data_IF_298129914257
#
_entry.id   IF_298129914257
#
_cell.length_a   1.000
_cell.length_b   1.000
_cell.length_c   1.000
_cell.angle_alpha   90.00
_cell.angle_beta   90.00
_cell.angle_gamma   90.00
#
_symmetry.space_group_name_H-M   'P 1'
#
loop_
_entity.id
_entity.type
_entity.pdbx_description
1 polymer ?
#
# COMPACT_ATOMS: atom_id res chain seq x y z
N UNK A 1 -18.40 50.70 54.67
CA UNK A 1 -17.88 49.45 54.12
C UNK A 1 -18.72 48.72 53.37
N UNK A 2 -18.59 49.13 51.39
CA UNK A 2 -19.34 48.44 50.99
C UNK A 2 -18.64 46.95 49.68
N UNK A 3 -19.40 45.74 49.92
CA UNK A 3 -18.83 44.99 49.74
C UNK A 3 -19.47 44.89 48.32
N UNK A 4 -18.35 45.05 47.47
CA UNK A 4 -18.62 44.38 45.69
C UNK A 4 -18.72 43.15 45.69
N UNK A 5 -19.23 42.52 44.89
CA UNK A 5 -19.09 41.30 44.49
C UNK A 5 -18.99 40.99 43.27
N UNK A 6 -18.02 40.02 43.07
CA UNK A 6 -17.76 39.93 41.63
C UNK A 6 -18.71 39.09 40.73
N UNK A 7 -19.74 39.58 39.74
CA UNK A 7 -19.91 39.01 39.00
C UNK A 7 -19.13 38.31 37.77
N UNK A 8 -19.42 36.84 37.63
CA UNK A 8 -18.54 36.01 36.70
C UNK A 8 -19.33 36.21 35.61
N UNK A 9 -18.61 36.86 34.39
CA UNK A 9 -19.45 36.93 32.91
C UNK A 9 -18.89 35.60 32.27
N UNK A 10 -19.96 34.59 32.09
CA UNK A 10 -19.65 33.28 31.47
C UNK A 10 -19.61 33.68 29.88
N UNK A 11 -18.56 33.95 29.17
CA UNK A 11 -18.65 34.18 27.69
C UNK A 11 -18.78 32.79 27.07
N UNK A 12 -19.83 32.22 26.57
CA UNK A 12 -20.46 31.25 26.21
C UNK A 12 -19.78 32.20 24.71
N UNK A 13 -18.76 30.99 24.30
CA UNK A 13 -18.33 30.77 23.06
C UNK A 13 -18.92 29.72 22.59
N UNK A 14 -19.71 30.08 21.59
CA UNK A 14 -20.23 29.50 20.20
C UNK A 14 -18.89 29.00 19.53
N UNK A 15 -19.40 27.74 19.48
CA UNK A 15 -17.49 27.22 18.37
C UNK A 15 -18.85 26.86 17.38
N UNK A 16 -18.86 27.35 16.07
CA UNK A 16 -19.31 26.84 15.13
C UNK A 16 -19.12 25.29 14.63
N UNK A 17 -19.91 24.78 15.45
CA UNK A 17 -19.91 23.34 14.55
C UNK A 17 -20.14 23.40 12.82
N UNK A 18 -18.73 23.32 12.19
CA UNK A 18 -18.41 23.41 11.16
C UNK A 18 -18.90 21.93 10.90
N UNK A 19 -20.19 22.11 10.46
CA UNK A 19 -20.59 20.69 9.41
C UNK A 19 -19.90 20.63 8.50
N UNK A 20 -18.62 19.26 8.70
CA UNK A 20 -17.49 19.18 7.43
C UNK A 20 -18.33 18.33 6.39
N UNK A 21 -19.06 19.28 5.50
CA UNK A 21 -19.43 19.00 4.25
C UNK A 21 -18.53 17.84 3.29
N UNK A 22 -19.41 16.59 3.36
CA UNK A 22 -18.64 15.21 2.89
C UNK A 22 -18.63 15.78 1.37
N UNK A 23 -17.04 15.63 1.18
CA UNK A 23 -16.42 15.69 -0.17
C UNK A 23 -16.69 15.12 -1.01
N UNK A 24 -17.41 15.51 -1.99
CA UNK A 24 -17.29 14.35 -3.68
C UNK A 24 -15.38 13.89 -4.32
N UNK A 25 -15.36 12.82 -4.35
CA UNK A 25 -14.23 12.39 -4.71
C UNK A 25 -14.67 11.67 -5.93
N UNK A 26 -14.09 11.61 -6.89
CA UNK A 26 -13.83 11.15 -8.13
C UNK A 26 -12.84 9.80 -8.00
N UNK A 27 -12.60 8.74 -8.67
CA UNK A 27 -11.92 7.68 -8.75
C UNK A 27 -10.47 8.07 -9.14
N UNK A 28 -10.74 9.08 -9.87
CA UNK A 28 -9.13 9.76 -10.49
C UNK A 28 -8.27 10.65 -9.59
N UNK A 29 -9.25 11.58 -8.88
CA UNK A 29 -8.43 11.92 -7.67
C UNK A 29 -8.07 11.38 -6.47
N UNK A 30 -8.96 10.27 -6.05
CA UNK A 30 -8.88 9.45 -5.23
C UNK A 30 -7.60 8.55 -5.63
N UNK A 31 -6.84 8.23 -6.49
CA UNK A 31 -6.08 7.88 -6.89
C UNK A 31 -4.93 9.23 -6.89
N UNK A 32 -5.04 9.82 -7.51
CA UNK A 32 -3.90 11.14 -7.68
C UNK A 32 -3.55 11.38 -6.05
N UNK A 33 -4.60 11.54 -5.24
CA UNK A 33 -4.57 11.45 -3.75
C UNK A 33 -3.58 10.87 -2.67
N UNK A 34 -3.75 9.20 -3.24
CA UNK A 34 -2.71 8.39 -2.95
C UNK A 34 -1.58 8.54 -3.17
N UNK A 35 -1.36 8.75 -4.31
CA UNK A 35 -0.14 8.81 -5.43
C UNK A 35 0.66 10.10 -4.70
N UNK A 36 0.11 10.95 -4.43
CA UNK A 36 0.76 12.74 -3.75
C UNK A 36 1.06 12.31 -2.10
N UNK A 37 0.51 11.68 -1.58
CA UNK A 37 -0.34 11.64 0.04
C UNK A 37 -0.02 10.43 0.63
N UNK A 38 0.08 9.60 -0.04
CA UNK A 38 0.13 8.11 0.84
C UNK A 38 1.16 7.62 1.33
N UNK A 39 1.42 7.37 2.53
CA UNK A 39 2.44 7.11 3.12
C UNK A 39 3.00 5.98 2.83
N UNK A 40 2.69 5.09 2.26
CA UNK A 40 3.48 3.63 1.44
C UNK A 40 3.77 4.44 1.00
N UNK A 41 4.27 5.57 -0.44
CA UNK A 41 4.80 6.45 -1.27
C UNK A 41 6.07 6.66 -0.94
N UNK A 42 5.74 7.20 0.51
CA UNK A 42 6.38 8.00 1.43
C UNK A 42 7.74 7.75 1.20
N UNK A 43 7.61 6.17 1.98
CA UNK A 43 8.44 5.23 2.34
C UNK A 43 9.15 4.50 1.00
N UNK A 44 8.81 4.24 0.58
CA UNK A 44 9.38 3.40 -0.90
C UNK A 44 10.10 5.03 -1.94
N UNK A 45 10.22 6.55 -1.22
CA UNK A 45 10.87 7.53 -1.75
C UNK A 45 11.86 7.53 -0.64
N UNK A 46 12.06 7.10 0.36
CA UNK A 46 12.89 7.30 1.51
C UNK A 46 13.96 6.08 1.14
N UNK A 47 13.24 4.36 0.70
CA UNK A 47 14.48 3.93 0.86
C UNK A 47 15.26 4.05 -0.39
N UNK A 48 14.79 4.82 -1.93
CA UNK A 48 15.57 5.21 -3.04
C UNK A 48 16.73 5.91 -2.97
N UNK A 49 16.42 7.15 -1.86
CA UNK A 49 17.20 7.86 -1.23
C UNK A 49 18.29 7.45 -0.11
N UNK A 50 18.05 6.24 0.34
CA UNK A 50 19.14 5.88 1.27
C UNK A 50 19.85 5.14 0.25
N UNK A 51 19.48 4.26 -0.63
CA UNK A 51 20.09 3.47 -1.86
C UNK A 51 21.18 4.26 -2.38
N UNK A 52 20.78 6.00 -3.31
CA UNK A 52 21.49 6.80 -3.29
C UNK A 52 22.19 7.42 -2.26
N UNK A 53 22.05 7.92 -0.79
CA UNK A 53 23.31 7.93 -0.37
C UNK A 53 24.17 6.91 -0.14
N UNK A 54 23.85 5.81 0.35
CA UNK A 54 24.64 4.72 0.08
C UNK A 54 26.00 4.93 -1.19
N UNK A 55 25.22 4.84 -2.46
CA UNK A 55 26.11 4.82 -3.86
C UNK A 55 27.04 6.01 -3.37
N UNK A 56 27.03 7.53 -2.99
CA UNK A 56 27.46 8.57 -2.54
C UNK A 56 28.46 8.22 -1.72
N UNK A 57 28.43 7.17 -0.73
CA UNK A 57 29.33 6.60 -0.16
C UNK A 57 30.37 6.16 -0.17
N UNK A 58 29.71 5.32 -1.49
CA UNK A 58 30.78 4.16 -2.39
C UNK A 58 31.74 4.53 -3.09
N UNK A 59 31.10 5.96 -3.47
CA UNK A 59 31.84 6.74 -4.38
C UNK A 59 33.07 7.39 -3.79
N UNK A 60 32.97 7.84 -2.59
CA UNK A 60 34.20 8.47 -1.57
C UNK A 60 35.48 7.86 -1.27
N UNK A 61 36.33 8.67 -1.44
CA UNK A 61 37.37 8.60 -0.81
C UNK A 61 37.23 7.90 0.70
N UNK A 62 38.43 7.07 1.77
CA UNK A 62 38.65 7.23 2.92
C UNK A 62 39.49 8.35 2.93
N UNK A 63 39.14 9.28 4.28
CA UNK A 63 39.47 10.11 4.82
C UNK A 63 40.82 9.83 5.31
N UNK A 64 41.82 10.62 5.49
CA UNK A 64 43.80 10.57 5.59
C UNK A 64 43.35 10.58 6.94
N UNK A 65 44.30 9.33 8.12
CA UNK A 65 44.30 9.75 9.01
C UNK A 65 45.93 10.31 9.50
N UNK A 66 45.85 11.26 10.83
CA UNK A 66 46.84 11.62 11.35
C UNK A 66 47.10 11.29 12.49
N UNK A 67 48.09 10.94 12.92
CA UNK A 67 48.53 10.21 14.16
C UNK A 67 50.02 11.15 14.79
N UNK A 68 50.19 11.40 15.97
CA UNK A 68 51.44 12.25 16.47
C UNK A 68 51.81 10.75 17.62
N UNK A 69 53.21 10.34 17.97
CA UNK A 69 53.30 9.46 18.70
C UNK A 69 54.79 10.41 19.31
N UNK A 70 54.68 9.68 20.68
CA UNK A 70 56.14 10.54 21.65
C UNK A 70 56.94 8.93 21.81
N UNK A 71 57.78 8.97 22.09
CA UNK A 71 58.67 7.91 21.96
C UNK A 71 59.76 8.00 23.02
N UNK A 72 60.64 7.33 24.06
CA UNK A 72 61.67 8.07 24.72
C UNK A 72 63.11 7.79 23.85
N UNK A 73 62.71 6.99 22.95
CA UNK A 73 64.06 6.84 21.92
C UNK A 73 64.63 7.78 21.16
N UNK A 74 65.03 8.24 20.39
CA UNK A 74 65.74 9.06 19.26
C UNK A 74 65.21 8.76 18.20
N UNK A 75 64.41 9.59 17.08
CA UNK A 75 64.08 10.94 17.13
C UNK A 75 62.76 10.85 17.99
N UNK A 76 62.15 11.77 19.11
CA UNK A 76 61.05 11.60 20.11
C UNK A 76 59.93 11.76 19.73
N UNK A 77 59.69 12.78 18.57
CA UNK A 77 58.15 13.17 18.22
C UNK A 77 58.33 12.47 16.42
N UNK A 78 57.04 11.86 16.36
CA UNK A 78 56.59 11.31 15.40
C UNK A 78 55.55 11.51 14.97
N UNK A 79 55.19 12.23 13.67
CA UNK A 79 54.06 12.48 12.86
C UNK A 79 54.42 12.27 11.92
N UNK A 80 52.52 11.44 11.55
CA UNK A 80 52.34 10.47 10.63
C UNK A 80 50.88 10.96 10.13
N UNK A 81 50.93 10.97 8.73
CA UNK A 81 49.75 11.05 7.42
C UNK A 81 49.43 9.78 6.70
N UNK A 82 48.52 9.07 6.83
CA UNK A 82 48.29 7.69 6.48
C UNK A 82 46.85 7.58 5.75
N UNK A 83 47.40 7.82 4.46
CA UNK A 83 46.46 7.72 3.34
C UNK A 83 45.90 6.30 2.77
N UNK A 84 44.74 5.72 3.20
CA UNK A 84 43.99 4.89 2.71
C UNK A 84 43.52 4.72 1.07
N UNK A 85 44.40 3.65 0.49
CA UNK A 85 43.99 3.96 -1.05
C UNK A 85 43.46 2.50 -1.47
N UNK A 86 42.10 2.22 -2.36
CA UNK A 86 41.57 2.00 -2.67
C UNK A 86 42.20 0.55 -3.78
N UNK A 87 42.14 -0.92 -3.12
CA UNK A 87 42.89 -1.70 -4.58
C UNK A 87 42.34 -1.46 -5.41
N UNK A 88 42.99 -1.70 -6.74
CA UNK A 88 42.91 -2.61 -8.07
C UNK A 88 41.75 -2.84 -8.15
N UNK A 89 40.37 -2.00 -8.43
CA UNK A 89 39.05 -2.89 -8.95
C UNK A 89 38.29 -2.92 -7.09
N UNK A 90 38.40 -2.69 -6.53
CA UNK A 90 37.78 -2.52 -5.15
C UNK A 90 36.99 -1.57 -4.97
N UNK A 91 37.10 -0.54 -5.38
CA UNK A 91 36.62 0.43 -5.50
C UNK A 91 35.25 0.06 -6.42
N UNK A 92 35.34 -0.05 -7.75
CA UNK A 92 35.00 -0.64 -8.88
C UNK A 92 33.70 -1.16 -8.43
N UNK A 93 34.06 -1.88 -7.76
CA UNK A 93 33.15 -2.92 -7.58
C UNK A 93 32.27 -2.73 -6.17
N UNK A 94 32.33 -1.74 -5.26
CA UNK A 94 31.71 -1.12 -4.13
C UNK A 94 30.80 -0.18 -5.24
N UNK A 95 31.71 0.31 -5.80
CA UNK A 95 30.20 1.59 -7.16
C UNK A 95 29.34 0.54 -7.53
N UNK A 96 30.26 -0.76 -7.94
CA UNK A 96 28.73 -1.23 -9.23
C UNK A 96 27.67 -1.95 -8.17
N UNK A 97 27.92 -2.07 -7.23
CA UNK A 97 27.45 -2.97 -6.13
C UNK A 97 26.46 -1.86 -5.92
N UNK A 98 26.84 -0.81 -5.15
CA UNK A 98 26.13 0.36 -5.00
C UNK A 98 24.90 1.04 -6.16
N UNK A 99 25.31 1.01 -7.20
CA UNK A 99 24.71 1.71 -8.41
C UNK A 99 23.23 0.45 -9.00
N UNK A 100 23.94 -1.13 -8.66
CA UNK A 100 22.86 -2.08 -9.16
C UNK A 100 21.68 -2.34 -7.67
N UNK A 101 22.13 -1.33 -6.54
CA UNK A 101 21.23 -1.30 -5.32
C UNK A 101 20.32 -0.20 -5.69
N UNK A 102 20.79 0.35 -6.14
CA UNK A 102 19.83 2.78 -6.59
C UNK A 102 18.85 1.82 -7.75
N UNK A 103 19.56 0.93 -8.66
CA UNK A 103 18.65 0.66 -9.72
C UNK A 103 17.36 -0.65 -9.29
N UNK A 104 17.83 -1.21 -8.35
CA UNK A 104 17.19 -2.10 -7.38
C UNK A 104 15.87 -1.42 -6.78
N UNK A 105 16.03 -0.67 -6.16
CA UNK A 105 15.16 0.79 -5.72
C UNK A 105 14.51 1.33 -6.11
N UNK A 106 14.59 1.40 -7.17
CA UNK A 106 14.05 2.64 -8.45
C UNK A 106 13.08 1.73 -8.87
N UNK A 107 13.25 0.65 -9.56
CA UNK A 107 12.42 -0.50 -9.91
C UNK A 107 11.00 -0.65 -8.76
N UNK A 108 11.38 -1.20 -7.21
CA UNK A 108 10.76 -0.86 -6.26
C UNK A 108 10.14 -0.31 -6.06
N UNK A 109 10.39 1.40 -6.25
CA UNK A 109 9.45 2.08 -5.94
C UNK A 109 8.47 1.95 -7.28
N UNK A 110 8.91 2.28 -8.57
CA UNK A 110 7.91 2.01 -9.39
C UNK A 110 6.98 1.33 -9.19
N UNK A 111 7.38 0.19 -8.76
CA UNK A 111 6.31 -1.00 -8.33
C UNK A 111 5.58 -0.50 -7.25
N UNK A 112 5.53 -0.08 -6.20
CA UNK A 112 4.86 0.61 -5.04
C UNK A 112 4.10 1.61 -5.30
N UNK A 113 4.77 2.43 -6.05
CA UNK A 113 3.78 3.28 -7.21
C UNK A 113 2.45 3.02 -7.41
N UNK A 114 2.76 1.93 -8.51
CA UNK A 114 1.44 0.85 -9.06
C UNK A 114 1.02 0.26 -8.10
N UNK A 115 1.45 -0.22 -7.06
CA UNK A 115 0.72 -0.87 -6.29
C UNK A 115 -0.21 -0.08 -5.07
N UNK A 116 0.12 1.39 -4.89
CA UNK A 116 -0.47 2.52 -4.00
C UNK A 116 -1.64 3.07 -5.14
N UNK A 117 -1.45 2.91 -6.38
CA UNK A 117 -2.70 3.40 -6.98
C UNK A 117 -3.45 2.50 -7.10
N UNK A 118 -3.11 0.90 -7.41
CA UNK A 118 -4.19 -0.22 -7.37
C UNK A 118 -4.87 -0.12 -6.11
N UNK A 119 -4.09 0.18 -4.91
CA UNK A 119 -4.72 -0.28 -3.67
C UNK A 119 -6.27 1.15 -3.65
N UNK A 120 -5.88 2.19 -3.71
CA UNK A 120 -6.48 3.19 -3.73
C UNK A 120 -7.89 3.45 -4.92
N UNK A 121 -7.56 3.25 -6.07
CA UNK A 121 -8.25 2.29 -6.86
C UNK A 121 -9.80 1.17 -6.51
N UNK A 122 -9.01 0.16 -5.69
CA UNK A 122 -10.08 -1.07 -5.37
C UNK A 122 -10.56 -0.46 -4.39
N UNK A 123 -10.38 0.10 -3.37
CA UNK A 123 -10.38 0.38 -2.49
C UNK A 123 -12.18 1.33 -2.19
N UNK A 124 -11.48 2.31 -3.59
CA UNK A 124 -12.87 2.99 -4.18
C UNK A 124 -13.53 2.21 -4.18
N UNK A 125 -13.36 1.33 -5.77
CA UNK A 125 -14.43 0.53 -6.14
C UNK A 125 -15.13 0.03 -5.27
N UNK A 126 -14.63 -0.70 -3.69
CA UNK A 126 -15.17 -0.92 -2.54
C UNK A 126 -16.12 -0.18 -1.71
N UNK A 127 -15.91 1.09 -1.79
CA UNK A 127 -16.97 2.27 -1.17
C UNK A 127 -17.70 2.49 -2.27
N UNK A 128 -17.68 2.46 -3.43
CA UNK A 128 -18.89 2.48 -4.19
C UNK A 128 -19.91 1.50 -4.46
N UNK A 129 -19.79 0.22 -4.22
CA UNK A 129 -20.03 -1.18 -3.89
C UNK A 129 -20.88 -0.92 -2.79
N UNK A 130 -20.43 -0.74 -1.77
CA UNK A 130 -21.01 -0.73 -0.33
C UNK A 130 -22.08 0.41 -0.18
N UNK A 131 -21.60 1.89 -0.89
CA UNK A 131 -22.61 2.60 -0.82
C UNK A 131 -23.80 2.42 -1.69
N UNK A 132 -23.61 1.84 -2.81
CA UNK A 132 -24.98 1.12 -3.35
C UNK A 132 -26.06 -0.13 -2.38
N UNK A 133 -24.91 -0.94 -1.63
CA UNK A 133 -25.69 -1.99 -0.96
C UNK A 133 -26.33 -1.18 0.41
N UNK A 134 -25.83 0.08 1.07
CA UNK A 134 -26.13 1.14 1.92
C UNK A 134 -27.48 1.69 1.51
N UNK A 135 -27.61 2.19 0.17
CA UNK A 135 -28.66 2.65 -0.07
C UNK A 135 -30.15 1.80 -1.05
N UNK A 136 -29.52 0.24 -0.94
CA UNK A 136 -30.99 -0.62 -1.59
C UNK A 136 -31.01 -1.15 0.16
N UNK A 137 -30.04 -1.79 1.04
CA UNK A 137 -31.17 -1.79 2.54
C UNK A 137 -31.35 -0.97 3.23
N UNK A 138 -31.20 0.17 3.16
CA UNK A 138 -32.02 1.34 3.67
C UNK A 138 -33.44 1.58 3.13
N UNK A 139 -33.12 1.41 1.47
CA UNK A 139 -34.70 1.16 1.00
C UNK A 139 -35.45 -0.07 1.39
N UNK A 140 -35.02 -1.10 1.44
CA UNK A 140 -35.79 -2.13 1.57
C UNK A 140 -36.12 -1.85 3.16
N UNK A 141 -35.73 -1.18 4.01
CA UNK A 141 -35.82 -1.19 5.70
C UNK A 141 -37.12 -0.33 5.51
N UNK A 142 -37.07 0.20 4.83
CA UNK A 142 -38.88 1.56 4.49
C UNK A 142 -40.03 0.57 3.85
N UNK A 143 -39.16 -0.62 2.96
CA UNK A 143 -40.28 -1.19 2.41
C UNK A 143 -41.09 -1.96 3.29
N UNK A 144 -40.04 -2.68 4.44
CA UNK A 144 -40.16 -3.47 5.62
C UNK A 144 -41.02 -3.01 6.01
N UNK A 145 -40.51 -1.53 6.62
CA UNK A 145 -42.04 -0.71 7.64
C UNK A 145 -43.31 -0.48 7.03
N UNK A 146 -43.59 -0.38 5.71
CA UNK A 146 -44.61 -0.10 4.89
C UNK A 146 -45.02 -1.50 5.13
N UNK A 147 -44.86 -2.68 4.73
CA UNK A 147 -45.07 -3.93 4.43
C UNK A 147 -45.89 -4.65 6.25
N UNK A 148 -45.20 -3.93 7.37
CA UNK A 148 -45.60 -4.10 8.70
C UNK A 148 -46.79 -3.47 9.13
N UNK A 149 -46.82 -1.94 8.31
CA UNK A 149 -47.85 -1.11 8.73
C UNK A 149 -49.38 -1.67 7.97
N UNK A 150 -49.04 -2.19 6.78
CA UNK A 150 -50.08 -3.00 5.98
C UNK A 150 -50.81 -4.04 7.01
N UNK A 151 -49.61 -5.09 6.98
CA UNK A 151 -50.45 -6.03 7.68
C UNK A 151 -50.65 -6.02 9.02
N UNK A 152 -50.86 -4.91 9.83
CA UNK A 152 -51.05 -4.44 11.20
C UNK A 152 -52.60 -3.96 10.60
N UNK A 153 -52.55 -2.78 9.60
CA UNK A 153 -54.48 -2.74 9.18
C UNK A 153 -54.87 -3.69 8.63
N UNK A 154 -54.49 -4.90 7.71
CA UNK A 154 -55.51 -6.51 7.60
C UNK A 154 -55.82 -7.20 8.86
N UNK A 155 -55.04 -6.70 9.62
CA UNK A 155 -55.18 -7.89 10.99
C UNK A 155 -56.41 -6.59 11.67
N UNK A 156 -56.17 -5.69 11.82
CA UNK A 156 -57.24 -4.91 12.47
C UNK A 156 -58.90 -4.66 11.55
N UNK A 157 -58.53 -5.06 10.29
CA UNK A 157 -60.07 -5.32 9.45
C UNK A 157 -60.81 -6.69 9.64
N UNK A 158 -59.73 -7.47 10.20
CA UNK A 158 -59.97 -9.28 10.35
C UNK A 158 -59.42 -9.86 9.17
N UNK A 159 -58.45 -9.60 8.08
CA UNK A 159 -58.28 -9.97 7.25
C UNK A 159 -56.70 -10.71 7.36
N UNK A 160 -56.25 -10.46 8.32
CA UNK A 160 -54.57 -11.09 8.40
C UNK A 160 -54.80 -11.70 9.84
N UNK A 161 -53.73 -12.61 10.38
CA UNK A 161 -53.77 -13.54 11.13
C UNK A 161 -52.47 -12.71 12.36
N UNK A 162 -52.61 -12.58 13.71
CA UNK A 162 -51.12 -11.80 14.83
C UNK A 162 -50.39 -12.25 14.19
N UNK A 163 -49.96 -13.87 13.83
CA UNK A 163 -48.54 -14.21 13.27
C UNK A 163 -48.50 -13.60 11.70
N UNK A 164 -48.88 -12.78 10.79
CA UNK A 164 -48.76 -12.56 9.80
C UNK A 164 -48.19 -11.18 10.55
N UNK A 165 -48.67 -10.23 11.41
CA UNK A 165 -47.90 -9.00 12.14
C UNK A 165 -46.98 -9.33 12.63
N UNK A 166 -46.57 -10.18 13.11
CA UNK A 166 -45.29 -10.93 13.88
C UNK A 166 -44.15 -11.05 12.91
N UNK A 167 -44.72 -12.11 11.52
CA UNK A 167 -43.70 -11.65 10.74
C UNK A 167 -43.11 -10.65 10.17
N UNK A 168 -43.84 -10.11 10.08
CA UNK A 168 -43.93 -8.36 9.64
C UNK A 168 -42.91 -7.49 10.28
N UNK A 169 -43.05 -7.91 11.01
CA UNK A 169 -42.13 -7.12 12.62
C UNK A 169 -40.84 -7.54 12.46
N UNK A 170 -41.31 -8.81 12.46
CA UNK A 170 -39.64 -9.39 12.53
C UNK A 170 -38.98 -9.51 11.11
N UNK A 171 -39.30 -9.28 10.13
CA UNK A 171 -38.70 -8.69 8.60
C UNK A 171 -38.40 -7.60 8.85
N UNK A 172 -38.97 -5.96 9.02
CA UNK A 172 -39.00 -5.22 8.97
C UNK A 172 -37.78 -5.25 9.90
N UNK A 173 -37.56 -5.86 11.71
CA UNK A 173 -36.18 -5.44 12.55
C UNK A 173 -35.28 -6.12 11.65
N UNK A 174 -35.57 -7.23 10.78
CA UNK A 174 -34.10 -7.85 10.11
C UNK A 174 -33.44 -6.60 8.89
N UNK A 175 -34.42 -6.00 8.16
CA UNK A 175 -34.03 -5.03 7.27
C UNK A 175 -33.28 -3.79 7.88
N UNK A 176 -33.93 -3.64 9.08
CA UNK A 176 -33.16 -2.41 9.73
C UNK A 176 -31.56 -2.65 10.34
N UNK A 177 -31.67 -4.27 10.63
CA UNK A 177 -30.31 -4.61 11.12
C UNK A 177 -29.26 -4.52 10.06
N UNK A 178 -29.78 -4.99 8.95
CA UNK A 178 -28.93 -5.05 7.79
C UNK A 178 -28.65 -3.15 7.16
N UNK A 179 -29.14 -2.89 6.99
CA UNK A 179 -29.05 -1.15 6.72
C UNK A 179 -28.34 -0.95 7.75
N UNK A 180 -28.49 -0.78 9.17
CA UNK A 180 -26.79 -0.31 9.93
C UNK A 180 -25.66 -0.84 9.71
N UNK A 181 -25.48 -2.64 9.66
CA UNK A 181 -24.56 -3.32 9.20
C UNK A 181 -23.99 -2.76 7.78
N UNK A 182 -24.65 -2.87 6.93
CA UNK A 182 -24.48 -1.83 5.48
C UNK A 182 -23.39 -0.47 5.41
N UNK A 183 -24.32 0.16 6.65
CA UNK A 183 -23.73 1.76 6.95
C UNK A 183 -22.38 1.74 7.73
N UNK A 184 -22.14 0.82 8.44
CA UNK A 184 -20.67 0.50 9.10
C UNK A 184 -19.63 0.05 8.78
N UNK A 185 -19.81 -0.51 7.13
CA UNK A 185 -19.22 -1.23 6.38
C UNK A 185 -18.46 0.28 5.80
N UNK A 186 -19.47 0.73 4.75
CA UNK A 186 -19.91 1.84 3.97
C UNK A 186 -18.57 2.83 4.77
N UNK A 187 -18.86 3.19 6.27
CA UNK A 187 -17.85 4.47 7.04
C UNK A 187 -16.83 2.98 7.33
N UNK A 188 -16.34 1.91 7.38
CA UNK A 188 -14.95 1.93 7.76
C UNK A 188 -14.26 2.04 6.59
N UNK A 189 -14.60 1.60 5.14
CA UNK A 189 -14.06 1.58 3.77
C UNK A 189 -14.00 2.98 3.35
N UNK A 190 -14.72 3.67 3.66
CA UNK A 190 -14.37 5.63 3.32
C UNK A 190 -13.11 5.82 4.46
N UNK A 191 -12.71 5.08 5.20
CA UNK A 191 -12.03 5.51 6.62
C UNK A 191 -10.36 5.06 5.80
N UNK A 192 -10.91 3.60 5.56
CA UNK A 192 -9.93 3.10 4.63
C UNK A 192 -9.00 3.56 3.35
N UNK A 193 -9.97 4.27 2.76
CA UNK A 193 -9.90 5.20 1.57
C UNK A 193 -9.13 6.31 1.64
N UNK A 194 -9.66 7.11 2.79
CA UNK A 194 -8.93 8.37 3.70
C UNK A 194 -7.37 7.86 3.91
N UNK A 195 -7.07 6.78 4.61
CA UNK A 195 -5.84 6.45 4.58
C UNK A 195 -5.23 6.21 3.87
N UNK A 196 -5.66 5.69 3.28
CA UNK A 196 -4.84 5.10 1.35
C UNK A 196 -4.41 6.52 0.81
N UNK A 197 -5.42 7.30 0.65
CA UNK A 197 -5.06 8.61 0.29
C UNK A 197 -4.13 9.68 1.30
N UNK A 198 -3.92 9.16 2.23
CA UNK A 198 -3.11 9.95 3.15
C UNK A 198 -3.97 11.12 4.21
N UNK A 199 -5.37 11.30 4.01
CA UNK A 199 -6.30 11.80 4.77
C UNK A 199 -6.35 11.22 5.98
N UNK A 200 -6.13 12.14 6.69
CA UNK A 200 -5.77 12.05 8.12
C UNK A 200 -7.15 12.55 8.78
N UNK A 201 -8.26 11.73 9.18
CA UNK A 201 -9.63 12.26 9.69
C UNK A 201 -10.81 11.71 10.04
N UNK A 202 -10.79 11.60 12.04
CA UNK A 202 -11.80 11.01 13.03
C UNK A 202 -13.13 10.59 12.16
N UNK A 203 -13.33 10.87 11.16
CA UNK A 203 -14.68 10.76 10.43
C UNK A 203 -14.84 10.54 9.09
N UNK A 204 -15.51 9.73 8.47
CA UNK A 204 -15.72 9.71 7.28
C UNK A 204 -16.33 10.89 6.55
N UNK A 205 -15.11 11.38 5.74
CA UNK A 205 -15.77 13.17 4.89
C UNK A 205 -15.95 13.14 3.77
N UNK A 206 -15.49 11.65 2.86
CA UNK A 206 -15.51 11.61 1.84
C UNK A 206 -16.71 10.71 1.14
N UNK A 207 -17.14 11.17 0.02
CA UNK A 207 -18.25 10.28 -0.30
C UNK A 207 -17.85 10.32 -2.32
N UNK A 208 -18.26 8.65 -2.40
CA UNK A 208 -17.60 8.57 -3.87
C UNK A 208 -18.71 9.28 -4.64
N UNK A 209 -18.29 9.91 -6.14
CA UNK A 209 -19.01 10.84 -6.89
C UNK A 209 -19.22 10.08 -8.06
N UNK A 210 -18.48 9.43 -8.07
CA UNK A 210 -18.59 8.03 -9.88
C UNK A 210 -19.60 7.47 -9.06
N UNK A 211 -20.51 7.02 -10.45
CA UNK A 211 -21.63 5.78 -10.43
C UNK A 211 -20.94 4.70 -10.49
N UNK A 212 -21.33 2.71 -9.58
CA UNK A 212 -20.27 1.78 -10.49
C UNK A 212 -21.42 1.38 -11.14
N UNK A 213 -21.02 1.56 -12.77
CA UNK A 213 -21.36 1.01 -13.98
C UNK A 213 -20.45 -0.19 -14.86
N UNK A 214 -21.08 -1.18 -15.09
CA UNK A 214 -20.44 -2.12 -15.91
C UNK A 214 -19.59 -1.46 -16.86
N UNK A 215 -18.20 -1.65 -16.80
CA UNK A 215 -17.16 -1.68 -17.64
C UNK A 215 -17.20 -2.30 -19.14
N UNK A 216 -16.47 -1.61 -20.36
CA UNK A 216 -16.50 -1.85 -21.49
C UNK A 216 -15.83 -3.19 -21.43
N UNK A 217 -16.26 -4.13 -22.28
CA UNK A 217 -15.44 -5.34 -22.23
C UNK A 217 -14.04 -5.94 -22.98
N UNK A 218 -14.19 -4.49 -23.30
CA UNK A 218 -12.48 -4.72 -24.07
C UNK A 218 -11.04 -4.21 -23.19
N UNK A 219 -9.75 -4.67 -22.40
CA UNK A 219 -8.98 -4.46 -22.56
C UNK A 219 -8.26 -6.19 -21.97
N UNK A 220 -7.64 -6.42 -23.07
CA UNK A 220 -6.57 -7.75 -22.99
C UNK A 220 -5.73 -7.12 -23.85
N UNK A 221 -4.85 -6.04 -23.08
CA UNK A 221 -3.65 -5.84 -23.96
C UNK A 221 -2.53 -6.70 -23.54
N UNK A 222 -2.09 -7.21 -24.68
CA UNK A 222 -1.31 -8.62 -24.93
C UNK A 222 0.24 -7.97 -23.87
N UNK A 223 0.56 -8.54 -22.70
CA UNK A 223 1.86 -7.97 -22.17
C UNK A 223 3.08 -8.25 -22.97
N UNK A 224 3.32 -6.97 -23.37
CA UNK A 224 5.16 -6.75 -23.88
C UNK A 224 6.01 -5.98 -23.10
N UNK A 225 7.08 -6.95 -22.54
CA UNK A 225 8.24 -6.77 -21.51
C UNK A 225 7.87 -7.58 -20.31
N UNK A 226 9.35 -6.66 -19.84
CA UNK A 226 9.07 -7.70 -18.52
C UNK A 226 8.37 -7.23 -17.51
N UNK A 227 7.06 -7.45 -16.54
CA UNK A 227 6.44 -7.00 -15.40
C UNK A 227 7.03 -6.47 -14.51
N UNK A 228 7.18 -4.74 -13.73
CA UNK A 228 7.69 -4.17 -12.92
C UNK A 228 7.67 -5.15 -11.94
N UNK A 229 7.53 -5.89 -11.32
CA UNK A 229 7.30 -6.53 -9.80
C UNK A 229 8.68 -7.69 -10.35
N UNK A 230 8.69 -8.48 -11.31
CA UNK A 230 9.63 -9.47 -11.93
C UNK A 230 10.98 -8.63 -12.09
N UNK A 231 10.81 -7.46 -13.28
CA UNK A 231 11.77 -6.52 -13.04
C UNK A 231 12.98 -5.92 -11.68
N UNK A 232 11.87 -5.42 -10.51
CA UNK A 232 12.45 -5.51 -9.63
C UNK A 232 13.04 -6.23 -8.54
N UNK A 233 13.06 -7.87 -8.75
CA UNK A 233 13.23 -8.63 -8.54
C UNK A 233 14.85 -9.21 -9.44
N UNK A 234 14.42 -9.04 -10.26
CA UNK A 234 15.88 -9.28 -11.22
C UNK A 234 17.05 -8.17 -11.04
N UNK A 235 16.61 -6.93 -10.92
CA UNK A 235 17.54 -6.00 -10.40
C UNK A 235 18.48 -6.35 -9.00
N UNK A 236 17.35 -6.73 -7.96
CA UNK A 236 17.93 -7.01 -6.68
C UNK A 236 18.44 -8.28 -6.80
N UNK A 237 18.57 -9.67 -7.25
CA UNK A 237 19.75 -10.64 -7.98
C UNK A 237 20.69 -9.70 -8.79
N UNK A 238 20.80 -8.71 -9.31
CA UNK A 238 21.66 -8.42 -9.71
C UNK A 238 23.21 -7.38 -8.46
N UNK A 239 22.23 -7.04 -7.32
CA UNK A 239 22.56 -6.36 -6.82
C UNK A 239 23.30 -7.19 -6.18
N UNK A 240 22.72 -8.06 -5.53
CA UNK A 240 23.16 -9.07 -4.25
C UNK A 240 24.85 -10.26 -5.10
N UNK A 241 24.82 -10.38 -6.75
CA UNK A 241 25.47 -10.51 -7.27
C UNK A 241 26.38 -9.75 -7.34
N UNK A 242 26.56 -8.63 -7.51
CA UNK A 242 27.92 -7.36 -7.09
C UNK A 242 28.39 -7.30 -5.52
N UNK A 243 27.49 -7.06 -4.95
CA UNK A 243 27.76 -7.22 -3.20
C UNK A 243 28.78 -8.56 -3.06
N UNK A 244 28.25 -9.75 -3.62
CA UNK A 244 29.58 -10.75 -3.76
C UNK A 244 30.80 -10.49 -3.80
N UNK A 245 30.67 -10.17 -5.29
CA UNK A 245 31.89 -9.65 -6.17
C UNK A 245 32.31 -8.28 -5.37
N UNK A 246 31.83 -7.60 -4.53
CA UNK A 246 32.61 -6.60 -3.49
C UNK A 246 33.02 -7.40 -2.50
N UNK A 247 32.47 -7.93 -1.80
CA UNK A 247 33.06 -8.47 -0.71
C UNK A 247 33.83 -9.79 -0.96
N UNK A 248 34.29 -10.02 -2.11
CA UNK A 248 35.61 -11.18 -2.49
C UNK A 248 36.51 -10.02 -3.06
N UNK A 249 36.55 -9.38 -3.44
CA UNK A 249 37.44 -7.79 -3.62
C UNK A 249 38.39 -7.34 -2.12
N UNK A 250 37.48 -7.16 -1.16
CA UNK A 250 37.69 -6.77 -0.10
C UNK A 250 38.65 -7.37 1.18
N UNK A 251 38.86 -8.70 0.64
CA UNK A 251 39.98 -9.76 1.60
C UNK A 251 41.10 -8.94 1.80
N UNK A 252 41.76 -8.27 1.11
CA UNK A 252 43.15 -7.72 1.67
C UNK A 252 42.70 -6.47 1.82
N UNK A 253 41.71 -6.45 2.37
CA UNK A 253 41.04 -4.44 3.53
C UNK A 253 42.27 -3.79 2.44
N UNK A 254 41.91 -2.28 3.23
CA UNK A 254 42.26 -0.94 1.99
C UNK A 254 44.28 -0.63 2.84
N UNK A 255 45.05 -0.78 1.88
CA UNK A 255 46.53 -0.53 2.14
C UNK A 255 46.00 0.69 2.53
N UNK A 256 47.22 1.76 3.04
CA UNK A 256 47.78 2.99 2.89
C UNK A 256 49.25 3.28 2.50
N UNK A 257 49.10 4.74 1.77
CA UNK A 257 50.46 5.19 2.14
C UNK A 257 50.55 6.16 3.25
N UNK A 258 51.77 5.73 3.58
CA UNK A 258 52.13 6.90 4.90
C UNK A 258 53.25 7.99 4.63
N UNK A 259 53.05 8.79 5.32
CA UNK A 259 54.05 10.00 4.63
C UNK A 259 54.21 10.89 6.45
N UNK A 260 55.59 11.00 6.76
CA UNK A 260 55.31 11.61 7.83
C UNK A 260 56.79 12.42 8.24
N UNK A 261 56.90 13.32 9.63
CA UNK A 261 57.94 13.78 10.19
C UNK A 261 58.44 13.19 10.99
N UNK A 262 59.85 12.92 11.75
CA UNK A 262 60.14 12.38 13.18
C UNK A 262 61.13 13.70 13.63
N UNK A 263 61.16 14.43 14.49
CA UNK A 263 61.78 15.14 15.20
C UNK A 263 62.20 15.11 16.49
N UNK A 264 62.79 16.15 17.34
CA UNK A 264 63.79 16.56 18.54
C UNK A 264 64.70 14.84 18.47
N UNK A 265 65.73 15.04 18.58
CA UNK A 265 66.67 14.28 18.79
C UNK A 265 67.89 14.67 19.55
N UNK A 266 67.19 14.37 20.99
CA UNK A 266 68.16 14.67 21.87
C UNK A 266 69.74 14.50 22.09
N UNK A 267 70.03 13.67 21.62
CA UNK A 267 71.71 13.80 21.48
C UNK A 267 72.42 14.38 20.55
N UNK A 268 71.38 15.48 19.08
CA UNK A 268 72.07 16.01 18.64
C UNK A 268 72.58 15.71 17.06
N UNK A 269 72.49 14.27 17.14
CA UNK A 269 73.43 13.30 15.58
C UNK A 269 72.26 13.96 14.62
N UNK A 270 71.16 13.74 14.45
CA UNK A 270 70.21 14.63 13.65
C UNK A 270 69.39 15.34 13.30
N UNK A 271 69.90 16.79 14.04
CA UNK A 271 69.06 17.88 13.83
C UNK A 271 68.34 18.00 13.22
N UNK A 272 66.77 18.59 13.33
CA UNK A 272 65.85 19.15 11.98
C UNK A 272 64.60 18.12 12.27
N UNK A 273 63.87 18.14 11.03
CA UNK A 273 62.75 16.97 10.69
C UNK A 273 63.35 16.19 9.67
N UNK A 274 63.21 14.86 9.87
CA UNK A 274 63.54 13.67 9.09
C UNK A 274 62.10 13.23 8.60
N UNK A 275 62.23 13.06 7.24
CA UNK A 275 60.96 13.25 6.40
C UNK A 275 61.12 11.06 6.16
N UNK A 276 59.97 10.51 6.41
CA UNK A 276 59.57 9.54 6.65
C UNK A 276 58.56 9.02 5.70
N UNK A 277 58.66 7.89 4.88
CA UNK A 277 57.61 7.41 3.88
C UNK A 277 57.81 6.17 4.39
N UNK A 278 56.14 4.88 3.93
CA UNK A 278 55.60 3.84 4.22
C UNK A 278 54.81 3.47 3.34
N UNK A 279 54.70 2.23 3.51
CA UNK A 279 53.81 1.85 3.09
C UNK A 279 53.09 0.35 4.04
N UNK A 280 50.94 0.89 4.63
CA UNK A 280 50.87 -0.01 5.44
C UNK A 280 50.06 -1.25 4.63
N UNK A 281 49.99 -2.72 4.73
CA UNK A 281 49.48 -3.69 3.70
C UNK A 281 48.79 -4.57 4.82
N UNK A 282 47.47 -4.39 4.97
CA UNK A 282 46.96 -5.60 6.06
C UNK A 282 46.96 -6.49 5.35
N UNK A 283 47.84 -7.62 5.80
CA UNK A 283 47.76 -9.50 5.90
C UNK A 283 46.93 -9.61 6.49
N UNK A 284 45.91 -10.51 5.20
CA UNK A 284 44.86 -11.28 6.18
C UNK A 284 45.18 -12.66 6.42
N UNK A 285 46.19 -12.73 7.69
CA UNK A 285 46.29 -14.20 8.07
C UNK A 285 45.22 -14.71 8.74
N UNK A 286 44.41 -14.15 9.60
CA UNK A 286 43.60 -14.75 10.41
C UNK A 286 42.02 -14.53 9.70
N UNK A 287 42.01 -13.35 9.62
CA UNK A 287 40.33 -12.88 8.89
C UNK A 287 40.79 -12.64 7.18
N UNK A 288 39.69 -13.02 6.44
CA UNK A 288 39.84 -13.65 4.88
C UNK A 288 38.55 -12.71 4.41
N UNK A 289 37.56 -12.04 5.27
CA UNK A 289 36.55 -12.12 5.01
C UNK A 289 35.73 -13.08 4.68
N UNK A 290 35.89 -14.21 5.67
CA UNK A 290 35.01 -15.43 4.95
C UNK A 290 33.72 -15.35 5.25
N UNK A 291 33.48 -14.32 6.76
CA UNK A 291 32.13 -14.34 7.10
C UNK A 291 31.18 -13.30 6.34
N UNK A 292 31.75 -12.20 5.94
CA UNK A 292 31.24 -10.94 4.58
C UNK A 292 30.85 -12.16 3.09
N UNK A 293 31.72 -12.67 2.80
CA UNK A 293 31.16 -13.30 1.86
C UNK A 293 30.15 -13.93 2.09
N UNK A 294 30.20 -14.86 3.22
CA UNK A 294 29.00 -16.20 3.70
C UNK A 294 27.95 -15.35 3.53
N UNK A 295 27.82 -13.93 4.48
CA UNK A 295 26.32 -13.45 4.51
C UNK A 295 26.58 -12.68 3.12
N UNK A 296 27.49 -12.23 1.91
CA UNK A 296 27.08 -11.99 0.82
C UNK A 296 26.23 -12.84 -0.33
N UNK A 297 26.83 -14.08 0.00
CA UNK A 297 26.10 -15.60 -0.84
C UNK A 297 24.70 -15.79 -0.19
N UNK A 298 24.70 -15.39 1.31
CA UNK A 298 23.29 -16.26 1.35
C UNK A 298 22.38 -15.00 1.05
N UNK A 299 22.59 -13.48 1.00
CA UNK A 299 21.66 -12.58 0.50
C UNK A 299 21.50 -12.83 -0.76
N UNK A 300 22.65 -13.46 -1.20
CA UNK A 300 22.37 -14.00 -2.83
C UNK A 300 20.93 -14.85 -3.36
N UNK A 301 21.53 -15.98 -2.74
CA UNK A 301 21.01 -17.15 -2.65
C UNK A 301 19.26 -16.93 -1.71
N UNK A 302 19.12 -15.67 -1.03
CA UNK A 302 17.81 -14.66 -0.60
C UNK A 302 16.99 -14.52 -1.54
N UNK A 303 17.53 -13.49 -2.54
CA UNK A 303 17.36 -13.10 -3.93
C UNK A 303 16.95 -13.84 -4.56
N UNK A 304 17.39 -14.44 -5.14
CA UNK A 304 17.16 -15.73 -5.84
C UNK A 304 15.38 -16.80 -5.72
N UNK A 305 15.53 -17.10 -4.27
CA UNK A 305 14.41 -17.72 -3.91
C UNK A 305 13.39 -16.22 -3.74
N UNK A 306 13.35 -15.71 -3.47
CA UNK A 306 12.16 -14.25 -3.32
C UNK A 306 11.54 -13.83 -5.00
N UNK A 307 12.47 -13.85 -6.24
CA UNK A 307 12.78 -13.85 -7.23
C UNK A 307 11.65 -14.93 -8.44
N UNK A 308 11.96 -16.52 -7.38
CA UNK A 308 11.40 -17.73 -7.87
C UNK A 308 9.99 -17.28 -7.05
N UNK A 309 9.77 -17.12 -5.84
CA UNK A 309 8.48 -16.78 -4.99
C UNK A 309 7.87 -15.76 -6.19
N UNK A 310 7.98 -14.38 -6.39
CA UNK A 310 7.33 -13.91 -7.23
C UNK A 310 6.98 -13.97 -8.42
N UNK A 311 7.39 -14.86 -9.06
CA UNK A 311 7.45 -15.37 -10.53
C UNK A 311 5.77 -16.12 -9.87
N UNK A 312 6.05 -16.85 -9.06
CA UNK A 312 4.81 -17.99 -8.95
C UNK A 312 3.43 -17.36 -8.74
N UNK A 313 4.04 -16.00 -7.56
CA UNK A 313 3.01 -15.70 -7.16
C UNK A 313 2.21 -14.31 -8.28
N UNK A 314 2.99 -14.04 -8.87
CA UNK A 314 2.72 -13.07 -10.38
C UNK A 314 2.02 -13.83 -11.41
N UNK A 315 2.26 -15.13 -11.68
CA UNK A 315 1.53 -15.87 -12.68
C UNK A 315 0.34 -16.84 -12.09
N UNK A 316 0.24 -16.96 -10.78
CA UNK A 316 -1.05 -16.92 -10.35
C UNK A 316 -2.13 -15.96 -10.45
N UNK A 317 -1.33 -14.94 -9.27
CA UNK A 317 -2.55 -13.52 -9.40
C UNK A 317 -2.95 -13.25 -10.74
N UNK A 318 -2.45 -13.36 -11.83
CA UNK A 318 -2.64 -12.86 -13.17
C UNK A 318 -3.56 -13.86 -12.98
N UNK A 319 -3.84 -15.07 -13.33
CA UNK A 319 -4.51 -16.53 -14.13
C UNK A 319 -5.54 -16.02 -13.10
N UNK A 320 -5.60 -15.73 -11.89
CA UNK A 320 -6.92 -15.78 -11.21
C UNK A 320 -7.33 -14.49 -11.45
N UNK A 321 -7.02 -13.53 -11.69
CA UNK A 321 -7.16 -12.21 -11.97
C UNK A 321 -8.43 -11.96 -13.34
N UNK A 322 -7.72 -12.67 -13.90
CA UNK A 322 -8.41 -12.91 -15.47
C UNK A 322 -9.56 -13.69 -15.02
N UNK A 323 -9.53 -14.74 -14.24
CA UNK A 323 -10.69 -16.06 -14.30
C UNK A 323 -11.92 -14.96 -13.67
N UNK A 324 -11.66 -14.38 -12.72
CA UNK A 324 -12.67 -13.47 -12.04
C UNK A 324 -13.19 -12.44 -12.93
N UNK A 325 -12.29 -11.78 -13.49
CA UNK A 325 -13.21 -11.28 -14.61
C UNK A 325 -13.85 -11.83 -15.39
N UNK A 326 -13.38 -12.59 -16.30
CA UNK A 326 -14.35 -13.12 -16.79
C UNK A 326 -15.52 -14.00 -16.35
N UNK A 327 -15.25 -14.25 -14.95
CA UNK A 327 -16.72 -15.13 -14.38
C UNK A 327 -17.61 -13.60 -13.77
N UNK A 328 -16.85 -12.65 -13.46
CA UNK A 328 -17.84 -11.96 -12.75
C UNK A 328 -18.77 -11.27 -14.09
N UNK A 329 -17.75 -10.80 -15.21
CA UNK A 329 -18.62 -10.56 -16.27
C UNK A 329 -20.01 -11.24 -16.62
N UNK A 330 -19.44 -12.58 -16.96
CA UNK A 330 -20.58 -13.34 -17.43
C UNK A 330 -21.88 -13.78 -16.40
N UNK A 331 -21.64 -13.33 -15.13
CA UNK A 331 -23.09 -12.98 -14.31
C UNK A 331 -22.85 -11.53 -14.13
N UNK A 332 -23.07 -10.73 -14.37
CA UNK A 332 -23.23 -9.09 -14.23
C UNK A 332 -23.97 -8.95 -15.76
N UNK A 333 -23.47 -10.10 -17.31
CA UNK A 333 -24.50 -9.61 -18.31
C UNK A 333 -25.68 -10.38 -17.65
N UNK A 334 -25.87 -11.97 -16.71
CA UNK A 334 -26.68 -12.47 -16.72
C UNK A 334 -27.92 -11.24 -15.77
N UNK A 335 -27.43 -11.11 -14.95
CA UNK A 335 -28.22 -10.50 -13.58
C UNK A 335 -28.83 -9.41 -14.48
N UNK A 336 -27.76 -8.52 -15.18
CA UNK A 336 -28.20 -7.57 -15.87
C UNK A 336 -29.78 -7.84 -16.71
N UNK A 337 -29.75 -8.92 -16.98
CA UNK A 337 -31.21 -9.18 -17.97
C UNK A 337 -32.74 -9.62 -16.67
N UNK A 338 -32.16 -9.82 -15.18
CA UNK A 338 -32.52 -10.42 -14.29
C UNK A 338 -33.05 -8.76 -13.72
N UNK A 339 -32.36 -8.13 -13.35
CA UNK A 339 -32.44 -6.93 -12.63
C UNK A 339 -34.52 -6.77 -13.08
N UNK A 340 -34.71 -6.27 -14.35
CA UNK A 340 -35.97 -5.62 -14.63
C UNK A 340 -37.21 -6.43 -14.25
N UNK A 341 -36.72 -8.03 -14.30
CA UNK A 341 -37.84 -8.84 -13.70
C UNK A 341 -37.69 -8.73 -12.35
N UNK A 342 -36.67 -8.63 -10.99
CA UNK A 342 -36.37 -8.46 -9.86
C UNK A 342 -37.55 -7.34 -9.81
N UNK A 343 -37.07 -6.62 -10.03
CA UNK A 343 -37.80 -5.09 -9.94
C UNK A 343 -39.50 -5.38 -10.23
N UNK A 344 -39.13 -5.95 -10.76
CA UNK A 344 -41.46 -6.01 -11.23
C UNK A 344 -42.02 -7.11 -10.66
N UNK A 345 -41.13 -7.97 -10.20
CA UNK A 345 -41.41 -9.39 -9.33
C UNK A 345 -42.03 -8.68 -7.87
N UNK A 346 -40.99 -7.85 -7.18
CA UNK A 346 -40.90 -7.25 -6.08
C UNK A 346 -42.17 -6.12 -6.17
N UNK A 347 -41.99 -5.17 -6.88
CA UNK A 347 -43.36 -4.63 -7.05
C UNK A 347 -44.86 -5.16 -7.09
N UNK A 348 -44.66 -6.07 -7.74
CA UNK A 348 -45.99 -6.56 -7.94
C UNK A 348 -46.04 -7.58 -7.00
N UNK A 349 -45.73 -8.50 -6.22
CA UNK A 349 -45.94 -8.62 -4.96
C UNK A 349 -46.45 -7.97 -3.92
N UNK A 350 -45.96 -6.55 -3.65
CA UNK A 350 -46.27 -5.60 -3.15
C UNK A 350 -47.71 -5.13 -3.05
N UNK A 351 -47.53 -5.01 -4.09
CA UNK A 351 -49.61 -4.51 -5.00
C UNK A 351 -50.21 -6.07 -5.00
N UNK A 352 -49.75 -6.68 -5.03
CA UNK A 352 -50.89 -8.16 -4.66
C UNK A 352 -51.21 -8.23 -3.33
N UNK A 353 -50.18 -8.19 -2.70
CA UNK A 353 -50.59 -8.32 -1.06
C UNK A 353 -51.27 -7.35 -0.53
N UNK A 354 -51.38 -5.73 -0.92
CA UNK A 354 -52.28 -5.06 -0.33
C UNK A 354 -53.67 -5.26 -1.22
N UNK A 355 -53.74 -5.36 -2.11
CA UNK A 355 -55.09 -6.39 -2.79
C UNK A 355 -55.50 -7.50 -1.81
N UNK A 356 -54.76 -8.09 -1.19
CA UNK A 356 -55.35 -9.59 -0.45
C UNK A 356 -55.12 -10.68 -1.29
N UNK A 357 -54.52 -10.56 -2.48
CA UNK A 357 -54.44 -11.64 -3.55
C UNK A 357 -53.24 -12.48 -3.15
N UNK A 358 -52.38 -12.02 -2.26
CA UNK A 358 -51.09 -12.34 -2.00
C UNK A 358 -51.02 -12.74 -0.41
N UNK A 359 -50.06 -13.92 -0.17
CA UNK A 359 -49.56 -14.18 1.15
C UNK A 359 -48.19 -13.11 1.42
N UNK A 360 -48.18 -12.65 2.67
CA UNK A 360 -47.10 -11.76 2.82
C UNK A 360 -45.65 -12.76 2.99
N UNK A 361 -45.79 -14.39 3.27
CA UNK A 361 -44.88 -14.84 3.17
C UNK A 361 -43.95 -14.97 1.62
N UNK A 362 -44.96 -14.87 0.51
CA UNK A 362 -44.59 -15.21 -0.56
C UNK A 362 -44.40 -13.25 -1.08
N UNK A 363 -44.67 -12.59 -0.95
CA UNK A 363 -44.46 -11.26 -0.85
C UNK A 363 -42.34 -11.28 0.05
N UNK A 364 -42.25 -11.87 1.06
CA UNK A 364 -40.81 -11.30 1.52
C UNK A 364 -39.97 -11.87 0.96
N UNK A 365 -40.37 -13.21 0.42
CA UNK A 365 -39.68 -14.34 -0.73
C UNK A 365 -39.15 -13.62 -1.80
N UNK A 366 -40.71 -12.64 -2.24
CA UNK A 366 -40.04 -11.94 -3.76
C UNK A 366 -39.14 -10.92 -3.33
N UNK A 367 -39.58 -10.09 -2.21
CA UNK A 367 -38.52 -9.11 -2.01
C UNK A 367 -36.67 -9.26 -1.78
N UNK A 368 -36.91 -10.35 -0.92
CA UNK A 368 -35.48 -11.34 -0.68
C UNK A 368 -34.79 -11.50 -1.99
N UNK A 369 -35.50 -12.50 -2.70
CA UNK A 369 -34.80 -12.40 -4.22
C UNK A 369 -34.72 -11.36 -5.06
N UNK A 370 -35.41 -10.49 -5.15
CA UNK A 370 -35.10 -9.17 -5.95
C UNK A 370 -33.84 -8.27 -5.19
N UNK A 371 -33.73 -8.52 -4.34
CA UNK A 371 -32.56 -7.45 -3.46
C UNK A 371 -30.85 -8.43 -3.65
N UNK A 372 -31.17 -9.72 -3.43
CA UNK A 372 -30.22 -10.72 -3.31
C UNK A 372 -29.93 -10.79 -4.77
N UNK A 373 -30.49 -10.47 -6.05
CA UNK A 373 -30.41 -10.27 -7.13
C UNK A 373 -29.53 -8.62 -7.60
N UNK A 374 -30.12 -7.87 -7.14
CA UNK A 374 -29.55 -6.52 -7.00
C UNK A 374 -28.32 -6.35 -6.48
N UNK A 375 -27.84 -7.22 -5.39
CA UNK A 375 -26.57 -7.27 -4.40
C UNK A 375 -25.57 -7.89 -5.65
N UNK A 376 -25.88 -9.10 -5.56
CA UNK A 376 -25.30 -9.98 -6.38
C UNK A 376 -24.57 -9.01 -8.06
N UNK A 377 -25.07 -8.36 -8.55
CA UNK A 377 -25.09 -7.47 -9.83
C UNK A 377 -24.30 -6.17 -9.51
N UNK A 378 -24.45 -5.66 -8.23
CA UNK A 378 -22.95 -4.35 -7.59
C UNK A 378 -22.14 -5.48 -7.06
N UNK A 379 -22.00 -6.45 -7.23
CA UNK A 379 -20.87 -7.16 -6.31
C UNK A 379 -19.94 -7.64 -7.49
N UNK A 380 -20.57 -7.99 -8.57
CA UNK A 380 -20.17 -8.76 -9.95
C UNK A 380 -19.09 -7.46 -10.53
N UNK A 381 -19.71 -6.33 -11.06
CA UNK A 381 -19.64 -5.06 -11.14
C UNK A 381 -18.30 -4.83 -10.51
N UNK A 382 -18.31 -4.46 -9.31
CA UNK A 382 -17.19 -3.89 -8.60
C UNK A 382 -15.90 -5.05 -8.22
N UNK A 383 -16.43 -6.48 -8.72
CA UNK A 383 -15.23 -7.35 -8.87
C UNK A 383 -14.65 -7.14 -10.42
N UNK A 384 -15.31 -6.89 -11.09
CA UNK A 384 -14.47 -6.60 -12.47
C UNK A 384 -13.79 -5.65 -13.08
N UNK A 385 -14.28 -4.17 -12.14
CA UNK A 385 -13.43 -3.21 -11.90
C UNK A 385 -12.31 -3.60 -11.06
N UNK A 386 -12.04 -4.24 -9.61
CA UNK A 386 -11.30 -4.78 -8.98
C UNK A 386 -10.06 -5.56 -10.07
N UNK A 387 -10.78 -6.68 -10.64
CA UNK A 387 -9.66 -7.33 -11.65
C UNK A 387 -9.24 -6.41 -12.48
N UNK A 388 -9.90 -5.96 -13.23
CA UNK A 388 -9.30 -4.87 -14.23
C UNK A 388 -8.31 -3.52 -14.00
N UNK A 389 -8.46 -3.03 -12.39
CA UNK A 389 -7.24 -2.21 -11.53
C UNK A 389 -5.83 -3.49 -11.48
N UNK A 390 -6.23 -4.47 -10.58
CA UNK A 390 -5.13 -5.49 -10.71
C UNK A 390 -4.39 -6.22 -12.10
N UNK A 391 -5.48 -6.29 -12.96
CA UNK A 391 -4.28 -6.71 -14.35
C UNK A 391 -4.03 -5.59 -15.24
N UNK A 392 -4.72 -4.22 -15.01
CA UNK A 392 -3.44 -3.12 -15.23
C UNK A 392 -2.22 -3.09 -14.71
N UNK A 393 -2.28 -2.88 -13.28
CA UNK A 393 -1.14 -3.44 -12.47
C UNK A 393 -0.05 -4.41 -12.82
N UNK A 394 -0.96 -5.82 -13.13
CA UNK A 394 0.57 -6.64 -13.54
C UNK A 394 1.09 -6.53 -14.63
N UNK A 395 0.04 -6.07 -15.78
CA UNK A 395 0.09 -5.72 -16.89
C UNK A 395 1.33 -4.59 -17.67
N UNK A 396 1.89 -4.10 -16.66
CA UNK A 396 3.21 -2.78 -16.38
C UNK A 396 4.27 -3.33 -16.66
N UNK A 397 4.94 -3.15 -17.67
CA UNK A 397 5.72 -3.46 -18.20
C UNK A 397 7.09 -2.14 -18.01
N UNK A 398 8.41 -2.95 -17.79
CA UNK A 398 9.58 -1.84 -17.68
C UNK A 398 9.64 -1.47 -19.51
N UNK A 399 8.99 -0.34 -19.52
CA UNK A 399 9.25 0.25 -21.27
C UNK A 399 11.09 1.03 -21.57
N UNK A 400 11.89 -0.33 -21.81
CA UNK A 400 13.53 0.79 -21.79
C UNK A 400 13.42 1.84 -22.78
#
# INVERSE_FOLDING_TARGET
>A
MVRLRPQAIYLLIAIPSIGMAQQRITRAEAVESALAHGGRLAVALADTSVARAAFLGARSFQNPGFSAAYSKSAPQLHFTVELPVDLPGLRSARIASASANVRAADYRFRFERAAAALDADTTYTRAQALAAHARLSQRNALVADTLLSMAMARRDAGDASDLEVELARVNAGQEHNLAIADSVELTGVILDLQAAMGVVSPAASIVPADTLALPDSAITSPVSGTPLQIAAGLEAVVAAERNVSAERRSVLGSPALMGGVETRDPSGSEPGLLPTFGISIPIPLLNRNKAGIAQANAELARAHAELTVTRLEYAATLMRMERQRATAYSRAIRDRTLLASANRVASMSVTAYRAGAFALSNVLEAQRSARDVLRQYVDDVADIWIADAALRVLTLTDKR
#
